data_IF_359572231012
#
_entry.id   IF_359572231012
#
_cell.length_a   1.000
_cell.length_b   1.000
_cell.length_c   1.000
_cell.angle_alpha   90.00
_cell.angle_beta   90.00
_cell.angle_gamma   90.00
#
_symmetry.space_group_name_H-M   'P 1'
#
loop_
_entity.id
_entity.type
_entity.pdbx_description
1 polymer ?
#
# COMPACT_ATOMS: atom_id res chain seq x y z
N UNK A 1 -11.29 -4.30 26.71
CA UNK A 1 -11.15 -5.34 26.20
C UNK A 1 -9.19 -5.86 26.46
N UNK A 2 -8.70 -6.71 26.50
CA UNK A 2 -6.83 -6.84 26.04
C UNK A 2 -7.54 -7.70 24.83
N UNK A 3 -6.68 -6.55 23.73
CA UNK A 3 -6.73 -7.34 22.47
C UNK A 3 -5.99 -8.11 22.50
N UNK A 4 -6.08 -9.24 22.04
CA UNK A 4 -5.18 -10.58 21.87
C UNK A 4 -3.68 -10.39 21.15
N UNK A 5 -2.91 -10.90 21.37
CA UNK A 5 -1.63 -10.36 20.43
C UNK A 5 -1.93 -10.94 18.85
N UNK A 6 -1.45 -9.43 17.70
CA UNK A 6 -1.47 -9.80 16.68
C UNK A 6 -1.07 -11.13 16.08
N UNK A 7 -1.85 -11.96 15.60
CA UNK A 7 -0.74 -13.25 14.41
C UNK A 7 -0.56 -12.50 13.45
N UNK A 8 0.46 -12.46 12.80
CA UNK A 8 1.26 -12.10 11.71
C UNK A 8 1.41 -12.88 10.75
N UNK A 9 0.97 -14.40 10.88
CA UNK A 9 1.20 -15.49 10.03
C UNK A 9 0.09 -15.36 8.94
N UNK A 10 -1.53 -15.21 9.95
CA UNK A 10 -2.76 -14.73 9.62
C UNK A 10 -3.08 -13.78 8.80
N UNK A 11 -2.05 -12.74 8.76
CA UNK A 11 -2.26 -11.56 7.70
C UNK A 11 -1.60 -11.71 6.61
N UNK A 12 -2.84 -12.10 5.71
CA UNK A 12 -2.65 -12.46 4.30
C UNK A 12 -2.94 -11.36 2.90
N UNK A 13 -3.87 -11.04 3.46
CA UNK A 13 -4.77 -9.51 2.73
C UNK A 13 -4.46 -8.12 2.63
N UNK A 14 -4.63 -7.11 2.24
CA UNK A 14 -4.28 -6.02 2.27
C UNK A 14 -5.79 -5.52 3.65
N UNK A 15 -6.54 -5.94 3.69
CA UNK A 15 -7.62 -6.07 4.40
C UNK A 15 -7.54 -6.40 5.88
N UNK A 16 -7.35 -7.43 5.81
CA UNK A 16 -6.43 -8.16 7.26
C UNK A 16 -5.19 -7.57 7.95
N UNK A 17 -4.71 -6.71 7.13
CA UNK A 17 -3.14 -5.25 7.62
C UNK A 17 -4.50 -4.56 8.13
N UNK A 18 -5.19 -4.04 7.35
CA UNK A 18 -6.10 -2.87 7.71
C UNK A 18 -6.93 -3.12 9.04
N UNK A 19 -7.15 -4.43 9.15
CA UNK A 19 -8.15 -4.51 10.20
C UNK A 19 -7.16 -4.83 11.86
N UNK A 20 -5.78 -5.12 11.24
CA UNK A 20 -5.24 -5.54 12.28
C UNK A 20 -4.50 -3.84 13.21
N UNK A 21 -4.05 -3.18 12.18
CA UNK A 21 -3.79 -1.89 12.09
C UNK A 21 -4.55 -0.87 13.08
N UNK A 22 -6.27 -0.89 12.59
CA UNK A 22 -6.83 -0.51 13.51
C UNK A 22 -6.95 -1.16 14.75
N UNK A 23 -6.99 -2.37 14.75
CA UNK A 23 -6.56 -3.06 16.53
C UNK A 23 -5.63 -2.72 16.88
N UNK A 24 -4.64 -2.39 16.08
CA UNK A 24 -3.21 -2.05 16.86
C UNK A 24 -2.96 -0.72 17.00
N UNK A 25 -3.95 0.65 16.98
CA UNK A 25 -4.33 2.12 17.56
C UNK A 25 -5.06 2.00 18.13
N UNK A 26 -6.26 1.52 18.15
CA UNK A 26 -6.98 1.44 19.25
C UNK A 26 -6.58 0.81 20.82
N UNK A 27 -5.67 0.31 20.58
CA UNK A 27 -4.82 -0.53 21.73
C UNK A 27 -3.50 0.49 22.17
N UNK A 28 -3.34 1.27 21.25
CA UNK A 28 -2.09 2.49 21.41
C UNK A 28 -2.77 3.29 22.49
N UNK A 29 -4.27 3.77 21.71
CA UNK A 29 -4.84 4.87 22.22
C UNK A 29 -5.14 4.72 23.82
N UNK A 30 -5.94 3.75 23.54
CA UNK A 30 -6.07 2.73 25.34
C UNK A 30 -4.88 3.12 26.76
N UNK A 31 -3.96 2.44 25.79
CA UNK A 31 -2.43 2.45 27.07
C UNK A 31 -2.37 3.91 26.77
N UNK A 32 -2.25 4.79 25.78
CA UNK A 32 -1.64 6.19 26.03
C UNK A 32 -2.86 6.91 27.23
N UNK A 33 -3.96 6.48 26.84
CA UNK A 33 -5.62 7.41 27.69
C UNK A 33 -4.75 7.11 29.13
N UNK A 34 -5.02 6.00 29.74
CA UNK A 34 -4.78 5.20 31.30
C UNK A 34 -3.44 5.83 31.47
N UNK A 35 -2.51 5.95 30.40
CA UNK A 35 -1.10 6.63 31.03
C UNK A 35 -1.40 8.14 31.51
N UNK A 36 -2.00 8.93 31.05
CA UNK A 36 -2.77 10.19 31.42
C UNK A 36 -3.57 10.73 32.37
N UNK A 37 -4.48 9.63 32.45
CA UNK A 37 -5.66 9.77 33.21
C UNK A 37 -5.03 9.11 34.61
N UNK A 38 -4.36 7.93 34.91
CA UNK A 38 -3.65 7.74 36.06
C UNK A 38 -3.60 8.29 37.05
N UNK A 39 -4.02 8.79 38.28
CA UNK A 39 -3.74 9.64 39.27
C UNK A 39 -2.51 8.66 40.02
N UNK A 40 -2.69 7.32 40.44
CA UNK A 40 -1.59 6.66 41.37
C UNK A 40 -0.31 6.61 40.85
N UNK A 41 0.66 7.08 41.62
CA UNK A 41 2.24 6.81 41.57
C UNK A 41 2.67 5.43 41.57
N UNK A 42 1.90 4.22 40.78
CA UNK A 42 2.62 3.05 40.73
C UNK A 42 3.54 3.06 39.64
N UNK A 43 5.06 3.24 39.92
CA UNK A 43 5.78 3.05 39.47
C UNK A 43 5.73 1.88 38.47
N UNK A 44 5.57 0.70 39.24
CA UNK A 44 5.72 -0.64 38.70
C UNK A 44 4.76 -0.78 37.13
N UNK A 45 3.41 -0.76 37.73
CA UNK A 45 2.79 -0.12 36.58
C UNK A 45 2.61 0.37 35.47
N UNK A 46 3.35 2.00 35.97
CA UNK A 46 3.33 2.75 34.45
C UNK A 46 4.79 2.15 33.77
N UNK A 47 5.86 1.77 34.41
CA UNK A 47 6.50 1.10 33.30
C UNK A 47 6.00 -0.08 32.84
N UNK A 48 5.09 -1.05 33.18
CA UNK A 48 4.78 -1.97 31.74
C UNK A 48 3.60 -1.64 31.04
N UNK A 49 3.41 -0.55 31.74
CA UNK A 49 2.06 0.14 30.54
C UNK A 49 3.20 0.54 29.12
N UNK A 50 4.34 1.71 29.49
CA UNK A 50 5.39 1.88 28.90
C UNK A 50 5.79 0.91 28.06
N UNK A 51 6.06 -0.05 28.57
CA UNK A 51 7.01 -1.22 27.53
C UNK A 51 5.81 -1.59 26.95
N UNK A 52 4.49 -1.92 27.06
CA UNK A 52 3.01 -2.31 26.56
C UNK A 52 2.96 -1.58 25.38
N UNK A 53 2.90 -0.27 25.40
CA UNK A 53 2.98 0.83 24.42
C UNK A 53 4.04 0.66 23.27
N UNK A 54 5.30 0.74 23.61
CA UNK A 54 6.37 0.80 23.03
C UNK A 54 6.14 -0.40 21.97
N UNK A 55 6.28 -1.67 22.45
CA UNK A 55 5.61 -3.15 21.58
C UNK A 55 4.57 -2.89 20.67
N UNK A 56 3.09 -2.18 21.54
CA UNK A 56 2.25 -1.85 20.42
C UNK A 56 2.25 -0.60 19.51
N UNK A 57 3.49 -0.04 19.36
CA UNK A 57 4.16 0.81 18.38
C UNK A 57 4.88 0.06 17.29
N UNK A 58 5.85 -0.89 18.08
CA UNK A 58 6.28 -1.67 16.83
C UNK A 58 5.92 -2.71 16.04
N UNK A 59 4.70 -3.06 16.81
CA UNK A 59 3.81 -3.85 15.82
C UNK A 59 3.09 -3.02 14.93
N UNK A 60 2.48 -1.47 15.04
CA UNK A 60 1.85 -1.02 14.41
C UNK A 60 2.85 -0.96 12.83
N UNK A 61 4.33 -0.38 13.21
CA UNK A 61 4.95 -0.46 12.10
C UNK A 61 5.65 -1.74 11.23
N UNK A 62 5.16 -2.55 12.06
CA UNK A 62 5.52 -3.74 11.17
C UNK A 62 4.67 -3.82 10.33
N UNK A 63 2.98 -3.94 10.63
CA UNK A 63 1.92 -3.91 9.70
C UNK A 63 1.68 -2.74 8.50
N UNK A 64 2.09 -1.26 9.17
CA UNK A 64 2.38 -0.75 7.58
C UNK A 64 3.20 -1.01 7.13
N UNK A 65 4.29 -1.08 7.42
CA UNK A 65 5.53 -1.86 6.13
C UNK A 65 5.00 -2.92 5.30
N UNK A 66 4.39 -4.10 6.00
CA UNK A 66 3.88 -5.33 5.29
C UNK A 66 2.74 -4.35 4.28
N UNK A 67 1.77 -3.89 4.72
CA UNK A 67 0.66 -3.38 3.99
C UNK A 67 0.93 -2.75 2.82
N UNK A 68 1.98 -1.45 3.14
CA UNK A 68 2.65 -1.05 2.04
C UNK A 68 3.53 -1.60 0.73
N UNK A 69 4.28 -2.85 1.51
CA UNK A 69 4.64 -4.15 0.03
C UNK A 69 3.32 -4.79 -0.38
N UNK A 70 2.55 -5.00 -0.19
CA UNK A 70 1.01 -5.78 -0.18
C UNK A 70 0.31 -4.07 -1.25
N UNK A 71 0.43 -3.26 -0.88
CA UNK A 71 0.00 -2.13 -1.89
C UNK A 71 0.19 -1.70 -3.39
N UNK A 72 2.09 -2.02 -3.00
CA UNK A 72 3.02 -1.97 -4.28
C UNK A 72 2.63 -3.20 -4.78
N UNK A 73 2.60 -4.44 -4.75
CA UNK A 73 2.41 -5.63 -5.56
C UNK A 73 0.72 -5.48 -6.12
N UNK A 74 -0.09 -5.01 -5.45
CA UNK A 74 -1.58 -4.53 -5.96
C UNK A 74 -1.55 -3.99 -6.77
N UNK A 75 -0.62 -2.42 -6.83
CA UNK A 75 -0.85 -1.50 -7.98
C UNK A 75 0.07 -2.08 -9.09
N UNK A 76 1.18 -2.98 -9.05
CA UNK A 76 2.24 -3.79 -10.17
C UNK A 76 1.14 -4.61 -10.78
N UNK A 77 0.13 -5.32 -10.06
CA UNK A 77 -0.20 -6.44 -10.54
C UNK A 77 -1.25 -6.04 -11.65
N UNK A 78 -2.39 -4.57 -11.46
CA UNK A 78 -2.98 -3.99 -12.18
C UNK A 78 -2.31 -3.21 -13.24
N UNK A 79 -1.17 -2.53 -13.10
CA UNK A 79 -0.64 -2.18 -14.16
C UNK A 79 -0.49 -3.05 -15.22
N UNK A 80 0.23 -3.97 -14.93
CA UNK A 80 0.58 -5.05 -15.41
C UNK A 80 -0.38 -6.00 -16.64
N UNK A 81 -2.05 -6.09 -15.62
CA UNK A 81 -3.05 -6.84 -16.17
C UNK A 81 -3.06 -5.73 -17.50
N UNK A 82 -2.93 -4.05 -16.89
CA UNK A 82 -3.35 -3.04 -17.65
C UNK A 82 -2.98 -3.66 -19.17
N UNK A 83 -1.55 -3.01 -18.91
CA UNK A 83 -0.61 -3.26 -20.30
C UNK A 83 -1.09 -4.74 -20.84
N UNK A 84 -1.36 -5.39 -20.12
CA UNK A 84 -1.01 -6.76 -20.99
C UNK A 84 -2.48 -6.85 -21.83
N UNK A 85 -3.52 -6.42 -21.03
CA UNK A 85 -5.18 -6.00 -21.95
C UNK A 85 -4.78 -5.29 -23.21
N UNK A 86 -4.17 -4.47 -22.83
CA UNK A 86 -4.11 -2.87 -24.13
C UNK A 86 -3.04 -3.76 -25.16
N UNK A 87 -2.19 -4.64 -24.73
CA UNK A 87 -1.09 -5.84 -26.12
C UNK A 87 -2.20 -6.26 -26.56
N UNK A 88 -2.97 -7.46 -26.01
CA UNK A 88 -4.24 -8.51 -26.82
C UNK A 88 -5.53 -7.26 -27.20
N UNK A 89 -5.45 -6.04 -27.01
CA UNK A 89 -6.71 -4.96 -27.94
C UNK A 89 -5.87 -4.74 -29.10
N UNK A 90 -4.57 -4.53 -28.86
CA UNK A 90 -3.86 -3.44 -29.76
C UNK A 90 -3.60 -4.91 -31.14
N UNK A 91 -3.59 -5.63 -30.89
CA UNK A 91 -3.20 -7.04 -31.50
C UNK A 91 -4.69 -7.08 -32.01
N UNK A 92 -5.81 -7.97 -31.80
CA UNK A 92 -7.47 -7.74 -32.09
C UNK A 92 -7.63 -6.68 -33.22
N UNK A 93 -7.55 -5.48 -32.56
CA UNK A 93 -7.63 -4.78 -33.28
C UNK A 93 -7.04 -4.38 -34.75
N UNK A 94 -5.77 -4.81 -35.01
CA UNK A 94 -5.24 -5.21 -36.01
C UNK A 94 -5.83 -5.86 -37.20
N UNK A 95 -6.54 -6.92 -36.62
CA UNK A 95 -7.10 -7.70 -37.50
C UNK A 95 -8.66 -6.93 -38.53
N UNK A 96 -9.03 -6.04 -37.77
CA UNK A 96 -10.28 -5.20 -38.71
C UNK A 96 -9.72 -3.89 -38.95
N UNK A 97 -8.38 -3.50 -38.52
CA UNK A 97 -8.24 -2.09 -38.98
C UNK A 97 -7.40 -2.64 -40.63
N UNK A 98 -7.53 -1.60 -41.32
CA UNK A 98 -6.86 -0.98 -42.65
C UNK A 98 -5.38 -0.45 -41.94
N UNK A 99 -4.86 -1.56 -42.69
CA UNK A 99 -3.39 -1.07 -42.42
C UNK A 99 -2.38 0.47 -42.73
N UNK A 100 -3.16 0.79 -43.36
CA UNK A 100 -2.88 2.42 -43.20
C UNK A 100 -3.20 3.66 -42.17
N UNK A 101 -4.40 2.81 -42.03
CA UNK A 101 -4.80 3.67 -40.38
C UNK A 101 -4.03 2.63 -39.39
N UNK A 102 -3.69 1.91 -39.14
CA UNK A 102 -2.93 1.21 -38.36
C UNK A 102 -1.55 2.23 -38.26
N UNK A 103 -0.48 1.83 -39.33
CA UNK A 103 0.52 2.46 -39.39
C UNK A 103 0.89 4.26 -38.74
N UNK A 104 -0.52 4.95 -39.34
CA UNK A 104 -0.83 6.45 -38.97
C UNK A 104 -1.05 6.18 -37.49
N UNK A 105 -1.64 5.46 -37.03
CA UNK A 105 -1.95 5.52 -35.51
C UNK A 105 -0.23 5.13 -34.40
N UNK A 106 0.36 4.35 -35.27
CA UNK A 106 1.83 3.44 -34.39
C UNK A 106 2.40 5.05 -34.89
N UNK A 107 2.66 5.88 -35.73
CA UNK A 107 3.68 6.89 -36.25
C UNK A 107 3.43 8.05 -35.45
N UNK A 108 2.09 8.41 -35.30
CA UNK A 108 2.32 9.21 -34.01
C UNK A 108 2.27 9.15 -32.19
N UNK A 109 1.66 7.55 -32.32
CA UNK A 109 2.02 7.18 -31.13
C UNK A 109 3.33 7.23 -30.69
N UNK A 110 4.44 6.94 -31.71
CA UNK A 110 6.36 7.57 -31.66
C UNK A 110 6.45 8.45 -31.40
N UNK A 111 5.62 9.69 -32.00
CA UNK A 111 6.07 11.31 -32.20
C UNK A 111 5.21 11.75 -30.85
N UNK A 112 4.11 10.83 -29.93
CA UNK A 112 4.00 11.58 -28.39
C UNK A 112 4.72 10.79 -27.82
N UNK A 113 5.41 9.72 -27.75
CA UNK A 113 6.36 9.25 -27.06
C UNK A 113 7.59 10.11 -26.71
N UNK A 114 8.03 10.54 -28.04
CA UNK A 114 9.53 11.41 -27.74
C UNK A 114 9.25 12.67 -27.61
N UNK A 115 8.43 13.55 -27.79
CA UNK A 115 7.61 14.52 -27.28
C UNK A 115 7.50 14.44 -25.52
N UNK A 116 7.00 13.21 -24.49
CA UNK A 116 6.85 13.50 -23.22
C UNK A 116 8.23 12.57 -22.88
N UNK A 117 9.81 12.33 -23.25
CA UNK A 117 10.83 11.70 -23.36
C UNK A 117 11.48 13.14 -23.20
N UNK A 118 10.90 14.25 -23.80
CA UNK A 118 11.95 15.18 -23.97
C UNK A 118 11.51 16.58 -22.87
N UNK A 119 10.16 16.18 -22.51
CA UNK A 119 9.57 17.06 -21.30
C UNK A 119 10.31 16.47 -20.20
N UNK A 120 10.03 15.23 -19.74
CA UNK A 120 10.71 14.93 -18.51
C UNK A 120 11.89 15.21 -18.78
N UNK A 121 13.14 15.40 -19.25
CA UNK A 121 14.35 15.67 -19.40
C UNK A 121 14.54 17.10 -19.08
N UNK A 122 13.78 17.94 -19.60
CA UNK A 122 14.06 19.00 -19.64
C UNK A 122 13.59 19.84 -18.48
N UNK A 123 13.60 18.71 -17.06
CA UNK A 123 12.49 18.46 -15.69
C UNK A 123 13.58 18.71 -14.79
N UNK A 124 14.25 17.99 -15.23
CA UNK A 124 15.43 17.54 -14.04
C UNK A 124 16.87 18.06 -14.15
#
# INVERSE_FOLDING_TARGET
MRNPPIDFDGLISITDHLKALVAAEDSITEIERRLKTATDNDAGWRHRAKYALESWKSTRRRITARLALLRQQEKEATQQSRETHCEYLIEEMKRYFPRAAFLACDHRARLRMQSMTLEVRSER
#
